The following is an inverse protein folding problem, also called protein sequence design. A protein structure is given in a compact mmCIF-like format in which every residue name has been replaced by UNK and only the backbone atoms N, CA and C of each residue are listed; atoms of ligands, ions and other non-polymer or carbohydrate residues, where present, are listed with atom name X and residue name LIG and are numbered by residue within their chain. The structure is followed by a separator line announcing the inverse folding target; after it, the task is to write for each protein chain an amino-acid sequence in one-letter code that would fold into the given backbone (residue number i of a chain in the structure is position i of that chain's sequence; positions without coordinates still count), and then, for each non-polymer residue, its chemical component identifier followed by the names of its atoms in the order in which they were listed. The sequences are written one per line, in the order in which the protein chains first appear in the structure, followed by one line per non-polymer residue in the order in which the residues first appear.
data_IF_586037845716
#
_entry.id   IF_586037845716
#
_cell.length_a   1.000
_cell.length_b   1.000
_cell.length_c   1.000
_cell.angle_alpha   90.00
_cell.angle_beta   90.00
_cell.angle_gamma   90.00
#
_symmetry.space_group_name_H-M   'P 1'
#
loop_
_entity.id
_entity.type
_entity.pdbx_description
1 polymer ?
#
# COMPACT_ATOMS: atom_id res chain seq x y z
N UNK A 1 -48.63 9.50 -5.47
CA UNK A 1 -47.05 9.67 -6.01
C UNK A 1 -45.89 8.85 -6.29
N UNK A 2 -45.85 7.27 -5.59
CA UNK A 2 -45.06 6.56 -5.52
C UNK A 2 -44.82 6.08 -6.99
N UNK A 3 -45.17 6.10 -7.91
CA UNK A 3 -44.92 5.20 -9.21
C UNK A 3 -43.52 6.34 -10.23
N UNK A 4 -42.87 7.46 -9.48
CA UNK A 4 -41.98 8.01 -9.90
C UNK A 4 -40.79 7.70 -9.49
N UNK A 5 -40.62 7.04 -8.35
CA UNK A 5 -39.05 6.95 -7.84
C UNK A 5 -38.98 5.39 -8.65
N UNK A 6 -39.89 4.75 -8.94
CA UNK A 6 -39.38 3.31 -9.55
C UNK A 6 -38.70 3.40 -10.87
N UNK A 7 -39.56 4.12 -12.03
CA UNK A 7 -38.88 4.50 -12.90
C UNK A 7 -37.90 4.97 -12.99
N UNK A 8 -37.40 5.74 -12.44
CA UNK A 8 -36.17 6.63 -11.92
C UNK A 8 -35.03 5.58 -11.84
N UNK A 9 -35.43 4.50 -10.74
CA UNK A 9 -34.30 3.78 -10.55
C UNK A 9 -34.30 2.66 -11.32
N UNK A 10 -34.90 2.37 -12.06
CA UNK A 10 -34.88 1.54 -12.80
C UNK A 10 -34.31 1.87 -14.45
N UNK A 11 -34.23 3.11 -14.73
CA UNK A 11 -33.31 3.70 -16.05
C UNK A 11 -31.91 3.90 -15.24
N UNK A 12 -31.42 4.21 -13.96
CA UNK A 12 -30.38 4.20 -13.74
C UNK A 12 -29.69 2.90 -13.65
N UNK A 13 -30.58 1.90 -13.54
CA UNK A 13 -29.74 0.58 -13.45
C UNK A 13 -29.50 0.35 -15.41
N UNK A 14 -30.46 0.64 -15.69
CA UNK A 14 -30.08 0.05 -17.69
C UNK A 14 -29.24 0.96 -18.44
N UNK A 15 -28.72 2.55 -17.80
CA UNK A 15 -27.89 3.30 -17.96
C UNK A 15 -26.40 2.69 -17.48
N UNK A 16 -26.59 2.09 -16.22
CA UNK A 16 -25.15 1.78 -15.80
C UNK A 16 -24.95 -0.01 -16.34
N UNK A 17 -26.05 -0.62 -16.88
CA UNK A 17 -25.66 -1.76 -17.47
C UNK A 17 -25.07 -1.46 -18.54
N UNK A 18 -26.20 -1.12 -19.58
CA UNK A 18 -25.23 -0.38 -20.62
C UNK A 18 -23.44 0.23 -20.96
N UNK A 19 -23.48 1.36 -20.09
CA UNK A 19 -22.39 1.69 -20.01
C UNK A 19 -21.06 0.58 -19.23
N UNK A 20 -21.34 -0.23 -18.93
CA UNK A 20 -20.29 -1.35 -18.09
C UNK A 20 -20.13 -2.38 -19.59
N UNK A 21 -21.47 -2.68 -20.46
CA UNK A 21 -21.58 -3.45 -21.72
C UNK A 21 -20.24 -2.80 -22.77
N UNK A 22 -20.48 -1.42 -22.98
CA UNK A 22 -20.02 -0.59 -23.74
C UNK A 22 -18.06 -0.59 -23.47
N UNK A 23 -17.95 -0.27 -21.88
CA UNK A 23 -16.59 -0.42 -21.52
C UNK A 23 -15.79 -1.68 -22.29
N UNK A 24 -16.99 -2.51 -21.71
CA UNK A 24 -16.37 -4.61 -22.10
C UNK A 24 -16.34 -4.63 -23.37
N UNK A 25 -17.09 -3.94 -23.87
CA UNK A 25 -16.68 -3.91 -25.75
C UNK A 25 -15.36 -3.25 -26.33
N UNK A 26 -15.10 -2.60 -25.86
CA UNK A 26 -14.17 -1.46 -25.59
C UNK A 26 -12.32 -1.95 -25.31
N UNK A 27 -13.10 -2.31 -24.24
CA UNK A 27 -11.65 -3.41 -24.09
C UNK A 27 -11.24 -4.89 -24.33
N UNK A 28 -12.28 -5.24 -24.80
CA UNK A 28 -12.18 -6.47 -26.06
C UNK A 28 -11.19 -5.94 -27.24
N UNK A 29 -12.25 -5.07 -27.84
CA UNK A 29 -11.52 -4.46 -28.90
C UNK A 29 -9.99 -3.92 -28.84
N UNK A 30 -9.40 -3.31 -28.25
CA UNK A 30 -8.09 -3.02 -28.03
C UNK A 30 -7.19 -4.22 -27.75
N UNK A 31 -8.13 -5.32 -26.97
CA UNK A 31 -6.83 -6.50 -26.86
C UNK A 31 -7.01 -6.88 -28.41
N UNK A 32 -7.92 -7.21 -29.24
CA UNK A 32 -7.56 -7.77 -30.58
C UNK A 32 -6.85 -7.30 -31.42
N UNK A 33 -6.98 -5.88 -31.42
CA UNK A 33 -6.11 -4.75 -31.98
C UNK A 33 -4.47 -4.88 -31.95
N UNK A 34 -3.89 -5.72 -30.14
CA UNK A 34 -2.64 -6.26 -30.13
C UNK A 34 -2.20 -7.37 -30.64
N UNK A 35 -3.29 -7.82 -30.61
CA UNK A 35 -3.15 -9.61 -31.68
C UNK A 35 -1.77 -9.46 -32.94
N UNK A 36 -2.37 -8.58 -33.73
CA UNK A 36 -1.87 -8.87 -35.26
C UNK A 36 -1.06 -7.49 -35.12
N UNK A 37 -0.11 -6.94 -34.47
CA UNK A 37 0.69 -6.56 -34.42
C UNK A 37 2.30 -7.28 -34.72
N UNK A 38 2.96 -7.59 -35.75
CA UNK A 38 3.88 -8.32 -36.26
C UNK A 38 5.08 -7.97 -35.09
N UNK A 39 6.16 -8.62 -35.02
CA UNK A 39 6.84 -8.40 -34.32
C UNK A 39 8.14 -7.33 -34.69
N UNK A 40 8.23 -6.23 -33.97
CA UNK A 40 9.16 -5.27 -34.53
C UNK A 40 10.80 -5.80 -34.43
N UNK A 41 11.25 -5.84 -35.81
CA UNK A 41 12.71 -5.87 -36.27
C UNK A 41 13.39 -5.49 -34.89
N UNK A 42 14.90 -6.08 -34.43
CA UNK A 42 15.74 -6.07 -33.32
C UNK A 42 16.09 -4.58 -34.06
N UNK A 43 16.26 -3.87 -33.44
CA UNK A 43 17.09 -2.30 -33.77
C UNK A 43 18.57 -2.34 -32.72
N UNK A 44 19.36 -2.63 -33.90
CA UNK A 44 20.78 -2.51 -33.79
C UNK A 44 21.34 -1.48 -32.92
N UNK A 45 21.58 -1.76 -31.63
CA UNK A 45 22.32 -0.75 -30.61
C UNK A 45 23.63 -0.63 -31.44
N UNK A 46 23.81 0.62 -32.23
CA UNK A 46 25.08 1.04 -32.05
C UNK A 46 25.93 0.93 -30.91
N UNK A 47 27.22 0.84 -30.99
CA UNK A 47 27.98 1.58 -29.79
C UNK A 47 28.89 2.43 -30.35
N UNK A 48 28.56 3.57 -28.55
CA UNK A 48 29.23 4.66 -28.37
C UNK A 48 29.99 4.61 -27.39
N UNK A 49 31.40 3.97 -27.64
CA UNK A 49 32.25 3.83 -26.07
C UNK A 49 33.60 4.84 -26.81
N UNK A 50 33.87 5.93 -25.60
CA UNK A 50 34.82 6.86 -25.51
C UNK A 50 34.16 8.18 -25.18
N UNK A 51 34.60 9.12 -24.49
CA UNK A 51 35.72 9.62 -23.46
C UNK A 51 35.01 9.98 -22.00
N UNK A 52 35.50 9.39 -20.95
CA UNK A 52 35.91 10.42 -19.51
C UNK A 52 36.42 9.85 -18.64
N UNK A 53 37.84 9.53 -18.63
CA UNK A 53 38.65 8.84 -17.73
C UNK A 53 39.02 10.20 -17.23
N UNK A 54 39.20 10.89 -16.31
CA UNK A 54 39.61 11.16 -15.14
C UNK A 54 38.73 12.41 -14.50
N UNK A 55 38.58 12.07 -13.47
CA UNK A 55 39.58 12.61 -11.79
C UNK A 55 38.80 12.13 -11.13
N UNK A 56 38.65 10.30 -10.51
CA UNK A 56 38.54 9.80 -9.31
C UNK A 56 39.42 9.95 -8.59
N UNK A 57 39.76 10.44 -7.42
CA UNK A 57 41.20 10.75 -6.20
C UNK A 57 40.07 9.50 -5.64
N UNK A 58 40.94 8.62 -5.30
CA UNK A 58 40.34 7.19 -4.19
C UNK A 58 40.14 7.78 -2.67
N UNK A 59 39.20 8.23 -2.48
CA UNK A 59 38.23 7.83 -1.16
C UNK A 59 37.82 6.80 -1.04
N UNK A 60 39.27 6.44 -0.20
CA UNK A 60 39.12 4.59 0.44
C UNK A 60 37.57 4.50 1.21
N UNK A 61 36.92 3.23 0.62
CA UNK A 61 35.49 3.11 1.09
C UNK A 61 35.73 3.70 2.26
N UNK A 62 34.92 3.62 3.11
CA UNK A 62 34.70 3.80 4.73
C UNK A 62 34.31 2.50 5.11
N UNK A 63 34.74 2.35 6.30
CA UNK A 63 34.49 0.68 6.90
C UNK A 63 33.38 0.82 6.91
N UNK A 64 32.67 -0.09 6.41
CA UNK A 64 30.99 0.12 6.97
C UNK A 64 30.80 -0.78 8.75
N UNK A 65 31.06 -0.31 9.61
CA UNK A 65 30.47 -0.95 10.70
C UNK A 65 29.51 -2.10 10.27
N UNK A 66 29.33 -2.87 10.75
CA UNK A 66 28.34 -4.10 10.49
C UNK A 66 26.69 -3.69 11.24
N UNK A 67 25.87 -3.53 10.65
CA UNK A 67 24.53 -3.30 10.87
C UNK A 67 24.19 -3.27 12.32
N UNK A 68 23.86 -3.36 13.47
CA UNK A 68 23.39 -3.76 15.03
C UNK A 68 22.41 -4.71 14.82
N UNK A 69 21.62 -4.41 13.69
CA UNK A 69 19.86 -5.13 13.71
C UNK A 69 20.31 -6.35 12.99
N UNK A 70 21.51 -6.71 11.98
CA UNK A 70 21.80 -7.89 11.88
C UNK A 70 22.32 -8.60 12.74
N UNK A 71 22.97 -8.66 13.85
CA UNK A 71 22.89 -9.59 15.00
C UNK A 71 22.48 -9.94 16.07
N UNK A 72 21.64 -8.85 16.42
CA UNK A 72 20.74 -9.20 17.70
C UNK A 72 20.21 -10.06 17.21
N UNK A 73 19.18 -10.41 18.62
CA UNK A 73 18.29 -11.45 18.67
C UNK A 73 17.10 -10.73 18.64
N UNK A 74 16.07 -10.97 17.93
CA UNK A 74 14.73 -11.14 18.14
C UNK A 74 13.80 -11.62 19.05
N UNK A 75 13.53 -10.33 20.01
CA UNK A 75 12.41 -10.60 21.27
C UNK A 75 11.12 -10.78 21.04
N UNK A 76 10.52 -11.75 20.57
CA UNK A 76 8.83 -12.11 20.26
C UNK A 76 7.89 -11.65 21.18
N UNK A 77 8.37 -11.13 22.33
CA UNK A 77 7.39 -11.10 23.56
C UNK A 77 7.20 -9.95 23.98
N UNK A 78 7.88 -8.84 23.31
CA UNK A 78 7.57 -7.36 23.54
C UNK A 78 6.92 -6.34 22.55
N UNK A 79 5.88 -6.29 22.40
CA UNK A 79 6.02 -5.17 21.63
C UNK A 79 6.12 -3.80 21.65
N UNK A 80 6.59 -3.24 20.45
CA UNK A 80 7.33 -1.71 20.55
C UNK A 80 5.19 -0.97 20.18
N UNK A 81 5.21 -0.12 20.56
CA UNK A 81 3.74 0.60 20.37
C UNK A 81 4.39 1.76 19.95
N UNK A 82 3.87 1.96 18.39
CA UNK A 82 3.68 3.39 18.02
C UNK A 82 2.59 4.19 18.04
N UNK A 83 3.21 5.12 18.64
CA UNK A 83 1.87 6.61 18.89
C UNK A 83 1.93 6.95 17.76
N UNK A 84 0.71 7.89 17.62
CA UNK A 84 0.58 8.62 15.95
C UNK A 84 -0.08 10.07 16.66
N UNK A 85 0.09 11.64 16.31
CA UNK A 85 -0.54 12.45 16.65
C UNK A 85 -0.76 13.25 14.79
N UNK A 86 -1.69 13.84 14.95
CA UNK A 86 -2.13 14.62 14.06
C UNK A 86 -2.46 16.33 14.58
N UNK A 87 -1.24 17.08 13.45
CA UNK A 87 -0.95 18.36 13.59
C UNK A 87 -0.92 18.72 15.31
N UNK A 88 -0.09 18.39 15.67
CA UNK A 88 -0.05 17.73 17.27
C UNK A 88 -0.37 18.16 17.98
N UNK A 89 -1.69 17.26 17.88
CA UNK A 89 -3.05 17.14 18.81
C UNK A 89 -2.46 16.08 19.68
N UNK A 90 -3.61 15.81 20.61
CA UNK A 90 -2.98 14.56 21.77
C UNK A 90 -2.22 13.09 20.87
N UNK A 91 -1.52 12.53 21.38
CA UNK A 91 -0.90 11.26 21.00
C UNK A 91 -1.76 10.16 21.13
N UNK A 92 -1.83 9.15 20.33
CA UNK A 92 -2.59 8.40 20.13
C UNK A 92 -2.18 6.61 19.72
N UNK A 93 -2.68 5.51 20.58
CA UNK A 93 -1.68 4.23 20.13
C UNK A 93 -2.96 3.67 19.20
N UNK A 94 -3.57 4.22 18.64
CA UNK A 94 -4.82 3.97 17.57
C UNK A 94 -4.30 3.04 16.53
N UNK A 95 -4.24 1.67 16.30
CA UNK A 95 -3.70 0.89 15.18
C UNK A 95 -3.98 1.72 13.99
N UNK A 96 -5.30 2.96 13.72
CA UNK A 96 -5.40 3.61 12.39
C UNK A 96 -5.36 4.60 12.95
N UNK A 97 -5.12 5.71 11.69
CA UNK A 97 -5.54 7.41 12.05
C UNK A 97 -5.56 7.67 10.05
N UNK A 98 -6.85 8.79 10.31
CA UNK A 98 -7.53 9.48 8.89
C UNK A 98 -7.11 10.36 8.72
N UNK A 99 -6.10 11.12 8.03
CA UNK A 99 -6.53 12.25 8.23
C UNK A 99 -6.46 12.94 6.94
N UNK A 100 -7.28 13.90 7.18
CA UNK A 100 -7.28 14.74 5.53
C UNK A 100 -5.82 15.52 5.00
N UNK A 101 -5.98 15.36 3.48
CA UNK A 101 -4.50 15.71 2.73
C UNK A 101 -4.07 16.71 3.29
N UNK A 102 -2.78 16.60 3.60
CA UNK A 102 -1.96 17.88 3.67
C UNK A 102 -2.18 18.50 5.31
N UNK A 103 -2.58 17.77 5.75
CA UNK A 103 -2.45 17.38 7.76
C UNK A 103 -1.38 16.93 7.98
N UNK A 104 -0.32 17.50 8.93
CA UNK A 104 0.87 16.91 9.62
C UNK A 104 0.75 15.93 10.39
N UNK A 105 1.25 14.68 10.35
CA UNK A 105 1.71 13.56 10.67
C UNK A 105 2.50 13.13 11.28
N UNK A 106 2.65 12.94 12.28
CA UNK A 106 3.79 12.64 13.11
C UNK A 106 3.99 11.27 14.01
N UNK A 107 4.95 10.26 13.57
CA UNK A 107 4.98 8.89 14.59
C UNK A 107 5.60 9.32 15.23
N UNK A 108 5.78 8.34 16.47
CA UNK A 108 6.71 8.09 17.52
C UNK A 108 6.77 7.10 18.10
N UNK A 109 7.97 6.42 18.91
CA UNK A 109 8.00 5.36 19.41
C UNK A 109 8.91 6.17 21.15
N UNK A 110 7.96 5.74 21.99
CA UNK A 110 8.10 6.04 23.15
C UNK A 110 9.08 4.79 24.29
N UNK A 111 10.49 5.77 25.01
CA UNK A 111 11.01 4.83 25.66
C UNK A 111 12.69 4.93 25.22
N UNK A 112 13.92 4.76 25.52
CA UNK A 112 15.44 4.53 25.50
C UNK A 112 15.35 3.60 24.76
N UNK A 113 15.85 3.50 23.31
CA UNK A 113 16.36 2.75 22.52
C UNK A 113 17.63 3.38 21.98
N UNK A 114 19.08 2.34 21.73
CA UNK A 114 20.28 2.02 21.47
C UNK A 114 20.42 2.73 19.92
N UNK A 115 19.12 1.78 19.52
CA UNK A 115 19.05 2.07 17.19
C UNK A 115 17.59 1.78 17.15
N UNK A 116 16.96 2.87 16.58
CA UNK A 116 15.70 2.84 15.68
C UNK A 116 15.30 2.77 14.02
N UNK A 117 14.99 1.59 13.68
CA UNK A 117 14.74 1.81 12.33
C UNK A 117 13.06 1.53 11.38
N UNK A 118 12.90 2.62 11.21
CA UNK A 118 11.35 2.57 10.13
C UNK A 118 11.47 2.22 9.40
N UNK A 119 10.38 1.54 9.24
CA UNK A 119 9.60 1.00 7.83
C UNK A 119 8.38 1.04 7.32
N UNK A 120 8.15 1.21 5.55
CA UNK A 120 7.05 1.19 5.28
C UNK A 120 6.97 -0.46 5.25
N UNK A 121 5.50 -0.37 4.36
CA UNK A 121 4.95 -1.71 3.93
C UNK A 121 3.90 -1.19 2.88
N UNK A 122 4.04 -2.34 2.16
CA UNK A 122 3.96 -1.75 0.91
C UNK A 122 2.94 -3.44 0.43
N UNK A 123 1.80 -3.09 0.30
CA UNK A 123 1.40 -4.41 -0.55
C UNK A 123 1.60 -4.49 -2.32
N UNK A 124 1.57 -5.53 -2.70
CA UNK A 124 1.50 -5.81 -4.54
C UNK A 124 0.22 -5.15 -5.03
N UNK A 125 -0.18 -3.98 -4.95
CA UNK A 125 -1.20 -3.83 -5.88
C UNK A 125 -1.42 -4.02 -7.28
N UNK A 126 -0.34 -4.55 -7.61
CA UNK A 126 -0.24 -4.43 -9.40
C UNK A 126 -0.95 -5.70 -9.69
N UNK A 127 -1.09 -6.99 -8.50
CA UNK A 127 -1.58 -8.14 -8.90
C UNK A 127 -3.00 -8.62 -8.13
N UNK A 128 -3.77 -9.36 -9.08
CA UNK A 128 -4.95 -9.80 -8.65
C UNK A 128 -5.35 -10.84 -8.22
N UNK A 129 -5.82 -10.58 -6.74
CA UNK A 129 -5.61 -11.34 -5.80
C UNK A 129 -7.48 -11.46 -5.71
N UNK A 130 -7.60 -13.04 -5.33
CA UNK A 130 -9.46 -13.66 -5.60
C UNK A 130 -9.16 -14.73 -4.37
N UNK A 131 -10.44 -14.30 -3.50
CA UNK A 131 -10.97 -14.85 -2.46
C UNK A 131 -11.98 -16.40 -3.02
N UNK A 132 -12.53 -15.79 -4.45
CA UNK A 132 -13.46 -16.70 -4.77
C UNK A 132 -13.27 -16.46 -6.54
N UNK A 133 -14.05 -17.36 -7.16
CA UNK A 133 -13.80 -18.14 -8.75
C UNK A 133 -14.22 -16.85 -9.14
N UNK A 134 -13.30 -16.24 -10.37
CA UNK A 134 -13.17 -14.95 -11.34
C UNK A 134 -14.57 -15.26 -12.06
N UNK A 135 -15.49 -14.25 -12.72
CA UNK A 135 -16.63 -14.48 -13.24
C UNK A 135 -16.36 -15.48 -14.62
N UNK A 136 -15.37 -15.46 -14.98
CA UNK A 136 -15.07 -16.20 -16.45
C UNK A 136 -14.36 -17.60 -15.97
N UNK A 137 -14.44 -18.24 -14.82
CA UNK A 137 -13.53 -19.47 -14.78
C UNK A 137 -14.73 -19.74 -13.82
N UNK A 138 -14.16 -21.96 -13.95
CA UNK A 138 -15.39 -22.38 -13.56
C UNK A 138 -16.03 -22.69 -12.06
N UNK A 139 -17.51 -22.83 -11.91
CA UNK A 139 -18.16 -22.62 -10.67
C UNK A 139 -17.49 -20.76 -10.44
N UNK A 140 -18.09 -20.11 -11.41
CA UNK A 140 -18.16 -18.45 -11.04
C UNK A 140 -18.21 -17.91 -9.89
N UNK A 141 -17.70 -17.36 -8.91
CA UNK A 141 -18.32 -16.67 -8.04
C UNK A 141 -17.88 -17.95 -6.46
N UNK A 142 -17.79 -18.40 -6.63
CA UNK A 142 -17.42 -19.76 -5.66
C UNK A 142 -16.21 -19.58 -4.52
N UNK A 143 -16.50 -19.40 -3.29
CA UNK A 143 -15.72 -18.99 -2.90
C UNK A 143 -13.88 -19.84 -2.16
N UNK A 144 -12.95 -19.90 -2.38
CA UNK A 144 -11.95 -20.61 -2.71
C UNK A 144 -10.91 -20.64 -1.78
N UNK A 145 -11.07 -19.41 -0.46
CA UNK A 145 -10.40 -19.58 0.52
C UNK A 145 -9.84 -18.15 0.05
N UNK A 146 -8.51 -17.24 1.42
CA UNK A 146 -8.47 -16.02 1.00
C UNK A 146 -6.98 -16.56 0.14
N UNK A 147 -6.86 -15.55 -0.57
CA UNK A 147 -5.63 -15.54 -1.65
C UNK A 147 -4.71 -15.06 -0.66
N UNK A 148 -3.15 -15.00 -1.12
CA UNK A 148 -2.22 -14.67 0.04
C UNK A 148 -1.76 -13.09 -0.91
N UNK A 149 -1.93 -12.43 0.01
CA UNK A 149 -1.53 -10.98 -0.31
C UNK A 149 -0.08 -11.28 -0.23
N UNK A 150 0.59 -10.42 -1.34
CA UNK A 150 2.11 -10.20 -1.39
C UNK A 150 2.54 -9.04 -0.59
N UNK A 151 3.11 -8.38 0.36
CA UNK A 151 3.79 -7.51 0.80
C UNK A 151 5.27 -7.64 1.03
N UNK A 152 5.90 -6.05 0.21
CA UNK A 152 7.07 -5.63 0.55
C UNK A 152 7.51 -4.56 1.64
N UNK A 153 8.52 -4.58 2.46
CA UNK A 153 9.42 -3.65 3.42
C UNK A 153 10.12 -3.01 2.86
N UNK A 154 9.78 -1.65 3.01
CA UNK A 154 11.42 -1.01 2.71
C UNK A 154 11.31 -0.09 3.91
N UNK A 155 13.46 0.44 4.71
CA UNK A 155 13.71 0.85 5.53
C UNK A 155 13.58 2.38 5.39
N UNK A 156 12.76 3.05 5.72
CA UNK A 156 13.13 4.86 5.73
C UNK A 156 14.61 5.36 6.27
N UNK A 157 15.51 5.13 5.42
CA UNK A 157 16.98 5.40 6.39
C UNK A 157 16.79 6.89 6.30
N UNK A 158 16.51 7.89 5.95
CA UNK A 158 16.43 8.73 6.16
C UNK A 158 15.95 9.48 7.69
N UNK A 159 15.32 8.22 8.31
CA UNK A 159 14.48 8.48 9.77
C UNK A 159 15.66 7.35 10.76
N UNK A 160 16.52 7.01 10.22
CA UNK A 160 17.31 5.97 11.18
C UNK A 160 17.96 7.15 12.72
N UNK A 161 17.36 6.03 13.81
CA UNK A 161 18.26 6.53 14.99
C UNK A 161 17.04 7.45 15.20
N UNK A 162 16.05 8.26 14.90
CA UNK A 162 14.79 9.00 15.07
C UNK A 162 13.67 8.37 16.00
N UNK A 163 13.77 8.90 17.10
CA UNK A 163 12.09 8.51 18.34
C UNK A 163 10.85 9.39 17.62
N UNK A 164 10.92 9.87 16.47
CA UNK A 164 9.98 11.09 16.29
C UNK A 164 9.79 11.03 14.74
N UNK A 165 8.98 10.57 13.82
CA UNK A 165 8.98 10.82 12.22
C UNK A 165 7.77 11.33 12.27
N UNK A 166 8.22 12.44 11.07
CA UNK A 166 7.03 12.78 9.95
C UNK A 166 7.16 12.43 8.65
N UNK A 167 6.24 11.43 8.67
CA UNK A 167 6.83 10.23 7.17
C UNK A 167 6.43 11.10 6.06
N UNK A 168 5.28 12.30 5.76
CA UNK A 168 4.42 13.05 4.75
C UNK A 168 5.51 14.11 4.71
N UNK A 169 6.75 14.62 5.51
CA UNK A 169 6.79 15.80 5.30
C UNK A 169 8.19 16.18 4.51
N UNK A 170 8.45 17.40 3.34
CA UNK A 170 9.28 17.39 2.46
C UNK A 170 8.91 16.52 0.95
N UNK A 171 8.75 15.11 1.13
CA UNK A 171 8.59 14.45 0.07
C UNK A 171 7.97 13.12 0.69
N UNK A 172 7.15 12.73 0.16
CA UNK A 172 6.20 11.59 0.28
C UNK A 172 7.04 10.24 -0.11
N UNK A 173 7.26 9.05 1.03
CA UNK A 173 7.72 7.94 0.75
C UNK A 173 7.81 7.63 -0.94
N UNK A 174 9.01 8.17 -1.80
CA UNK A 174 8.95 7.26 -2.91
C UNK A 174 8.66 5.89 -2.82
N UNK A 175 8.19 5.07 -3.40
CA UNK A 175 8.73 3.45 -3.26
C UNK A 175 9.92 2.91 -3.99
N UNK A 176 10.51 2.26 -3.27
CA UNK A 176 11.93 2.05 -4.49
C UNK A 176 11.73 1.65 -5.73
N UNK A 177 12.75 2.15 -6.28
CA UNK A 177 12.61 1.76 -7.77
C UNK A 177 12.70 0.16 -8.39
N UNK A 178 13.34 -0.31 -7.39
CA UNK A 178 12.73 -2.16 -7.66
C UNK A 178 11.20 -2.66 -7.33
N UNK A 179 10.98 -2.32 -7.10
CA UNK A 179 8.96 -1.95 -6.47
C UNK A 179 8.28 -1.58 -7.98
N UNK A 180 8.89 -0.59 -8.57
CA UNK A 180 7.67 0.38 -9.52
C UNK A 180 6.58 -0.29 -10.09
N UNK A 181 7.40 -1.64 -10.57
CA UNK A 181 6.23 -2.34 -11.58
C UNK A 181 5.44 -3.49 -10.29
N UNK A 182 5.59 -3.34 -9.36
CA UNK A 182 4.78 -3.74 -8.54
C UNK A 182 3.70 -3.30 -7.77
N UNK A 183 4.03 -1.76 -7.81
CA UNK A 183 3.95 -0.71 -7.25
C UNK A 183 2.94 0.48 -8.14
N UNK A 184 2.48 -0.08 -9.75
CA UNK A 184 2.35 0.90 -10.41
C UNK A 184 1.17 1.31 -10.06
N UNK A 185 0.29 0.99 -9.77
CA UNK A 185 -0.75 1.95 -9.02
C UNK A 185 -0.73 2.76 -7.46
N UNK A 186 0.45 3.17 -7.24
CA UNK A 186 0.73 3.26 -6.12
C UNK A 186 0.77 4.74 -6.54
N UNK A 187 -0.20 6.09 -5.12
CA UNK A 187 -0.81 6.59 -5.31
C UNK A 187 0.35 7.91 -3.94
N UNK A 188 1.06 8.29 -3.94
CA UNK A 188 1.61 8.86 -2.95
C UNK A 188 0.90 9.83 -2.32
N UNK A 189 -0.03 10.57 -2.79
CA UNK A 189 -0.77 12.56 -2.37
C UNK A 189 -1.79 11.41 -1.48
N UNK A 190 -2.26 10.29 -1.25
CA UNK A 190 -3.36 9.85 -1.00
C UNK A 190 -3.52 8.51 -0.65
N UNK A 191 -4.55 7.71 0.15
CA UNK A 191 -4.51 6.16 0.30
C UNK A 191 -3.97 5.78 1.06
N UNK A 192 -3.85 4.44 1.80
CA UNK A 192 -3.50 3.90 3.00
C UNK A 192 -1.71 3.70 3.19
N UNK A 193 -1.16 4.10 4.08
CA UNK A 193 0.45 3.33 4.50
C UNK A 193 0.46 2.64 5.87
N UNK A 194 0.85 1.95 5.52
CA UNK A 194 1.32 0.96 6.63
C UNK A 194 2.62 0.87 7.10
N UNK A 195 2.98 1.31 8.63
CA UNK A 195 4.34 1.60 9.37
C UNK A 195 4.60 0.21 10.21
N UNK A 196 6.11 0.30 10.32
CA UNK A 196 6.43 -0.65 11.39
C UNK A 196 7.90 -0.17 11.63
N UNK A 197 7.78 -0.36 13.11
CA UNK A 197 9.43 0.22 13.61
C UNK A 197 9.87 -1.20 14.13
N UNK A 198 11.14 -0.79 14.78
CA UNK A 198 12.33 -2.13 15.26
C UNK A 198 13.33 -1.08 15.74
N UNK A 199 13.24 -1.34 16.84
CA UNK A 199 14.48 -1.09 18.15
C UNK A 199 15.39 -1.80 18.62
N UNK A 200 16.50 -1.20 18.90
CA UNK A 200 17.67 -1.81 19.25
C UNK A 200 17.78 -1.64 20.61
N UNK A 201 17.72 -2.53 21.99
CA UNK A 201 17.69 -1.69 23.28
C UNK A 201 18.67 -3.51 24.11
N UNK A 202 19.54 -2.71 24.72
CA UNK A 202 20.41 -3.40 25.38
C UNK A 202 20.87 -5.00 24.48
N UNK A 203 21.28 -4.67 23.47
CA UNK A 203 21.42 -5.91 22.54
C UNK A 203 20.26 -6.71 22.18
N UNK A 204 19.36 -6.25 22.44
CA UNK A 204 17.91 -7.29 21.72
C UNK A 204 17.12 -6.12 20.94
N UNK A 205 16.32 -6.93 19.78
CA UNK A 205 15.49 -6.28 18.71
C UNK A 205 14.34 -5.99 19.40
N UNK A 206 13.69 -5.56 19.35
CA UNK A 206 12.27 -5.45 20.06
C UNK A 206 11.25 -4.41 18.69
N UNK A 207 9.91 -5.08 18.40
CA UNK A 207 9.00 -4.45 17.04
C UNK A 207 7.70 -3.99 17.57
N UNK A 208 7.25 -3.27 16.45
CA UNK A 208 5.46 -3.48 16.31
C UNK A 208 5.12 -4.27 15.63
N UNK A 209 4.11 -4.75 15.84
CA UNK A 209 3.30 -5.35 14.59
C UNK A 209 3.70 -4.51 13.07
N UNK A 210 4.11 -5.96 12.36
CA UNK A 210 4.38 -5.46 11.03
C UNK A 210 3.97 -6.43 10.10
N UNK A 211 4.73 -6.80 8.98
CA UNK A 211 4.68 -7.53 7.95
C UNK A 211 4.70 -9.31 8.21
N UNK A 212 5.68 -9.24 9.38
CA UNK A 212 5.76 -10.96 10.41
C UNK A 212 4.01 -11.29 10.76
N UNK A 213 3.43 -10.02 11.07
CA UNK A 213 2.18 -10.60 11.60
C UNK A 213 1.05 -10.45 10.50
N UNK A 214 1.10 -11.10 9.71
CA UNK A 214 0.44 -11.44 8.31
C UNK A 214 -0.22 -12.70 8.98
N UNK A 215 -1.35 -12.68 8.44
CA UNK A 215 -2.10 -14.18 8.02
C UNK A 215 -2.75 -14.75 7.25
N UNK A 216 -3.26 -15.61 6.40
CA UNK A 216 -3.83 -15.86 5.42
C UNK A 216 -4.82 -14.70 5.13
N UNK A 217 -5.42 -14.08 6.05
CA UNK A 217 -6.46 -12.78 5.77
C UNK A 217 -5.65 -11.46 5.35
N UNK A 218 -4.30 -11.63 5.54
CA UNK A 218 -3.76 -10.67 5.03
C UNK A 218 -3.05 -10.06 6.12
N UNK A 219 -2.25 -8.28 6.21
CA UNK A 219 -1.52 -8.28 7.29
C UNK A 219 -2.81 -8.04 8.59
N UNK A 220 -2.07 -8.14 9.50
CA UNK A 220 -2.76 -7.66 10.80
C UNK A 220 -3.06 -6.11 10.67
N UNK A 221 -4.59 -6.09 11.71
CA UNK A 221 -5.49 -4.76 12.14
C UNK A 221 -4.23 -4.11 13.29
N UNK A 222 -3.77 -4.68 13.70
CA UNK A 222 -3.07 -3.95 14.59
C UNK A 222 -1.44 -3.36 13.71
N UNK A 223 -0.97 -3.43 12.76
CA UNK A 223 -0.18 -3.01 12.31
C UNK A 223 -0.31 -1.33 11.75
N UNK A 224 0.65 -0.68 12.37
CA UNK A 224 -0.12 0.68 12.16
C UNK A 224 0.07 1.22 10.69
N UNK A 225 -1.65 2.23 10.33
CA UNK A 225 -2.08 2.79 9.24
C UNK A 225 -2.41 4.03 8.92
N UNK A 226 -1.86 4.55 8.58
CA UNK A 226 -2.20 6.19 8.15
C UNK A 226 -3.23 6.06 6.35
N UNK A 227 -4.26 6.52 7.02
CA UNK A 227 -5.24 6.61 5.55
C UNK A 227 -5.67 7.73 5.52
N UNK A 228 -4.96 8.44 4.34
CA UNK A 228 -5.01 9.97 4.24
C UNK A 228 -6.11 10.30 3.04
N UNK A 229 -6.71 10.39 3.25
CA UNK A 229 -8.16 11.34 2.89
C UNK A 229 -8.76 12.74 1.95
N UNK A 230 -8.96 12.64 1.19
CA UNK A 230 -8.89 14.17 0.59
C UNK A 230 -10.18 15.05 1.16
N UNK A 231 -10.52 14.49 1.37
CA UNK A 231 -12.50 15.35 2.15
C UNK A 231 -13.02 14.43 3.28
N UNK A 232 -13.95 15.05 3.69
CA UNK A 232 -14.37 14.47 4.38
C UNK A 232 -16.27 13.99 3.52
N UNK A 233 -16.36 14.06 2.25
CA UNK A 233 -17.19 13.32 1.97
C UNK A 233 -17.17 11.97 1.57
N UNK A 234 -17.96 11.49 0.93
CA UNK A 234 -17.85 10.06 0.56
C UNK A 234 -16.69 9.50 -0.12
N UNK A 235 -16.87 10.87 -1.50
CA UNK A 235 -15.59 10.71 -1.97
C UNK A 235 -14.30 10.80 -1.76
N UNK A 236 -14.12 11.60 -0.99
CA UNK A 236 -13.09 11.58 -0.23
C UNK A 236 -12.57 10.55 0.94
N UNK A 237 -13.49 9.62 1.26
CA UNK A 237 -13.57 8.32 1.65
C UNK A 237 -12.77 7.04 1.03
N UNK A 238 -13.28 7.48 0.05
CA UNK A 238 -13.16 6.57 -1.18
C UNK A 238 -11.13 6.93 -1.81
N UNK A 239 -10.58 7.93 -1.67
CA UNK A 239 -9.22 8.49 -1.59
C UNK A 239 -8.63 7.32 -0.76
N UNK A 240 -9.08 7.43 0.37
CA UNK A 240 -8.04 6.29 1.39
C UNK A 240 -7.93 4.98 1.04
N UNK A 241 -8.86 4.51 0.26
CA UNK A 241 -8.46 3.16 -0.14
C UNK A 241 -7.58 3.17 -1.06
N UNK A 242 -6.86 4.54 -2.15
CA UNK A 242 -5.99 4.08 -3.08
C UNK A 242 -4.70 3.23 -2.02
N UNK A 243 -3.80 2.45 -2.70
CA UNK A 243 -3.10 1.45 -2.09
C UNK A 243 -3.26 0.21 -1.33
N UNK A 244 -4.81 -0.27 -1.30
CA UNK A 244 -5.44 -1.27 -1.00
C UNK A 244 -4.98 -2.00 -2.40
N UNK A 245 -4.67 -3.20 -1.89
CA UNK A 245 -5.02 -4.60 -3.24
C UNK A 245 -6.22 -4.84 -3.26
N UNK A 246 -6.34 -4.47 -4.68
CA UNK A 246 -7.81 -5.47 -5.62
C UNK A 246 -7.66 -7.11 -4.79
N UNK A 247 -8.96 -7.39 -3.96
CA UNK A 247 -9.33 -8.42 -4.02
C UNK A 247 -10.43 -8.86 -4.05
N UNK A 248 -10.82 -10.01 -5.35
CA UNK A 248 -12.06 -10.00 -5.41
C UNK A 248 -12.72 -11.32 -4.64
N UNK A 249 -13.69 -10.87 -4.32
CA UNK A 249 -14.43 -11.46 -3.27
C UNK A 249 -14.08 -11.31 -2.18
N UNK A 250 -14.12 -10.12 -1.62
CA UNK A 250 -12.86 -8.96 -0.75
C UNK A 250 -14.46 -10.05 0.32
N UNK A 251 -14.04 -9.90 1.84
CA UNK A 251 -14.78 -9.78 3.01
C UNK A 251 -14.75 -8.36 3.75
N UNK A 252 -16.09 -8.25 4.39
CA UNK A 252 -15.85 -7.99 5.75
C UNK A 252 -14.52 -7.21 6.28
N UNK A 253 -14.07 -7.93 6.32
CA UNK A 253 -12.67 -7.95 8.01
C UNK A 253 -11.63 -7.72 6.82
N UNK A 254 -11.40 -7.59 5.44
CA UNK A 254 -10.02 -7.06 4.73
C UNK A 254 -10.80 -5.58 4.37
N UNK A 255 -12.07 -5.25 3.92
CA UNK A 255 -12.27 -4.14 3.64
C UNK A 255 -12.28 -2.93 4.89
N UNK A 256 -13.05 -3.40 5.61
CA UNK A 256 -12.78 -2.02 6.97
C UNK A 256 -11.27 -2.21 7.69
N UNK A 257 -10.52 -3.26 7.27
CA UNK A 257 -9.45 -2.86 7.31
C UNK A 257 -8.36 -2.28 6.71
N UNK A 258 -8.59 -1.77 5.50
CA UNK A 258 -8.08 -1.53 4.31
C UNK A 258 -6.87 -2.80 3.92
N UNK A 259 -7.11 -3.78 4.07
CA UNK A 259 -6.02 -5.17 3.80
C UNK A 259 -6.76 -4.89 2.04
N UNK A 260 -7.51 -5.61 1.60
CA UNK A 260 -7.88 -5.55 0.38
C UNK A 260 -9.17 -5.31 0.30
N UNK A 261 -9.56 -5.01 -0.97
CA UNK A 261 -11.18 -4.77 -1.60
C UNK A 261 -11.46 -5.54 -3.11
N UNK A 262 -12.85 -5.40 -2.88
CA UNK A 262 -13.46 -5.60 -4.37
C UNK A 262 -13.91 -4.39 -4.65
N UNK A 263 -14.99 -4.42 -6.13
CA UNK A 263 -15.48 -3.09 -5.92
C UNK A 263 -16.84 -2.77 -5.65
N UNK A 264 -17.55 -3.27 -5.12
CA UNK A 264 -19.09 -3.30 -4.04
C UNK A 264 -18.17 -3.27 -2.96
N UNK A 265 -17.53 -3.82 -2.17
CA UNK A 265 -16.94 -3.51 -1.06
C UNK A 265 -15.94 -2.37 -0.57
N UNK A 266 -15.67 -1.47 -1.34
CA UNK A 266 -14.73 -0.62 -1.67
C UNK A 266 -16.04 0.96 -1.43
N UNK A 267 -16.95 0.62 -2.27
CA UNK A 267 -18.08 1.75 -2.40
C UNK A 267 -18.79 1.18 -0.43
N UNK A 268 -18.89 0.16 -0.40
CA UNK A 268 -19.57 -0.23 0.90
C UNK A 268 -18.52 0.29 2.36
N UNK A 269 -17.40 0.19 2.38
CA UNK A 269 -16.48 0.38 3.44
C UNK A 269 -16.21 2.19 3.07
N UNK A 270 -16.24 2.63 2.50
CA UNK A 270 -16.46 4.16 2.27
C UNK A 270 -17.55 4.74 3.11
N UNK A 271 -18.43 4.24 2.68
CA UNK A 271 -19.55 4.78 2.94
C UNK A 271 -20.23 4.53 4.39
N UNK A 272 -19.78 3.47 4.97
CA UNK A 272 -19.19 3.34 6.53
C UNK A 272 -18.42 4.34 7.67
N UNK A 273 -18.14 4.93 6.98
CA UNK A 273 -16.66 6.04 7.67
C UNK A 273 -18.02 7.44 7.48
#
# INVERSE_FOLDING_TARGET
MKKSAHVKIVLVITLLALACTAVFLAERQQKDRWADKPPSAPREKKEQKAESKEEAAAKQPAVMEPDPFSAAEENRAASVVIESSIDNLAWTTAPAVTPLKGRKISLRVSGPADGIRWYQIYPETAKIYSNANLPWEQNPYQWKGFDRIQYHRTELTQFRNQSLIQPFEGNNPIPPKQLADKLKYHNTAAGTFFFQVRILKNGRIYRSAGIEDSDNRGLSPKVLRVCVRESDTYMGYLTSFFNVPGVFGSVTYQSVNYIGVDCADVLMAAYGK
#
